data_IF_212737694385
#
_entry.id   IF_212737694385
#
_cell.length_a   1.000
_cell.length_b   1.000
_cell.length_c   1.000
_cell.angle_alpha   90.00
_cell.angle_beta   90.00
_cell.angle_gamma   90.00
#
_symmetry.space_group_name_H-M   'P 1'
#
loop_
_entity.id
_entity.type
_entity.pdbx_description
1 polymer ?
#
# COMPACT_ATOMS: atom_id res chain seq x y z
N UNK A 1 0.55 -17.99 19.08
CA UNK A 1 0.60 -16.47 20.12
C UNK A 1 -0.53 -15.90 19.80
N UNK A 2 -2.21 -15.70 20.14
CA UNK A 2 -3.18 -15.08 19.90
C UNK A 2 -2.97 -13.62 21.10
N UNK A 3 -3.01 -12.75 20.60
CA UNK A 3 -3.34 -11.45 22.01
C UNK A 3 -4.39 -10.44 21.12
N UNK A 4 -5.13 -10.29 22.14
CA UNK A 4 -6.26 -9.20 22.28
C UNK A 4 -5.26 -7.76 22.45
N UNK A 5 -5.92 -6.99 21.44
CA UNK A 5 -5.69 -5.63 21.54
C UNK A 5 -6.80 -5.29 22.24
N UNK A 6 -6.58 -4.14 23.02
CA UNK A 6 -8.01 -3.05 23.53
C UNK A 6 -7.90 -2.04 23.31
N UNK A 7 -8.69 -1.07 22.69
CA UNK A 7 -8.73 0.27 22.89
C UNK A 7 -9.64 0.94 23.70
N UNK A 8 -9.73 2.13 24.32
CA UNK A 8 -10.56 2.95 24.98
C UNK A 8 -10.52 4.02 24.84
N UNK A 9 -11.92 4.79 24.20
CA UNK A 9 -11.38 6.56 23.67
C UNK A 9 -12.14 7.42 24.77
N UNK A 10 -11.94 8.16 25.68
CA UNK A 10 -12.96 9.26 26.78
C UNK A 10 -13.19 8.08 27.77
N UNK A 11 -14.60 8.10 27.88
CA UNK A 11 -15.75 7.66 28.04
C UNK A 11 -16.44 6.37 27.30
N UNK A 12 -15.78 6.35 26.26
CA UNK A 12 -16.35 5.14 25.12
C UNK A 12 -16.36 3.53 25.89
N UNK A 13 -17.20 2.66 25.84
CA UNK A 13 -16.65 1.34 26.69
C UNK A 13 -15.70 0.95 25.52
N UNK A 14 -14.48 0.03 26.12
CA UNK A 14 -13.66 -0.53 26.01
C UNK A 14 -13.51 -1.83 25.02
N UNK A 15 -13.38 -1.19 23.75
CA UNK A 15 -13.14 -2.38 22.60
C UNK A 15 -12.15 -3.78 22.50
N UNK A 16 -12.71 -4.50 22.14
CA UNK A 16 -11.17 -5.40 21.97
C UNK A 16 -11.21 -6.24 20.84
N UNK A 17 -10.42 -6.30 20.21
CA UNK A 17 -10.08 -7.75 18.72
C UNK A 17 -8.85 -8.10 18.90
N UNK A 18 -9.38 -9.31 18.44
CA UNK A 18 -7.74 -10.56 18.16
C UNK A 18 -6.88 -9.77 17.01
N UNK A 19 -5.74 -10.06 17.05
CA UNK A 19 -4.74 -9.59 15.97
C UNK A 19 -4.89 -10.56 14.52
N UNK A 20 -5.50 -11.51 14.77
CA UNK A 20 -5.84 -11.82 13.17
C UNK A 20 -6.74 -11.08 12.54
N UNK A 21 -7.75 -10.76 13.16
CA UNK A 21 -9.04 -9.83 12.68
C UNK A 21 -8.06 -8.70 12.22
N UNK A 22 -7.37 -7.53 13.00
CA UNK A 22 -6.84 -6.62 12.77
C UNK A 22 -5.88 -7.04 11.99
N UNK A 23 -5.12 -7.77 11.48
CA UNK A 23 -3.82 -8.39 10.89
C UNK A 23 -4.81 -8.23 9.30
N UNK A 24 -5.98 -8.82 9.45
CA UNK A 24 -6.75 -9.16 8.13
C UNK A 24 -7.20 -7.52 7.52
N UNK A 25 -7.39 -6.85 8.56
CA UNK A 25 -7.95 -5.49 8.20
C UNK A 25 -6.90 -4.63 7.41
N UNK A 26 -5.42 -4.92 8.46
CA UNK A 26 -4.71 -4.45 7.78
C UNK A 26 -4.27 -4.78 6.46
N UNK A 27 -3.94 -6.27 5.92
CA UNK A 27 -3.78 -6.52 4.64
C UNK A 27 -4.65 -6.26 3.74
N UNK A 28 -5.83 -6.48 4.20
CA UNK A 28 -6.78 -6.05 3.02
C UNK A 28 -7.77 -5.00 2.78
N UNK A 29 -7.71 -4.85 4.16
CA UNK A 29 -8.55 -3.35 4.14
C UNK A 29 -7.50 -2.16 3.97
N UNK A 30 -6.06 -2.15 4.12
CA UNK A 30 -5.47 -0.78 4.06
C UNK A 30 -4.42 -0.86 2.76
N UNK A 31 -3.70 -2.45 2.88
CA UNK A 31 -2.77 -2.49 1.94
C UNK A 31 -3.32 -2.86 0.59
N UNK A 32 -3.72 -4.09 0.85
CA UNK A 32 -3.67 -5.06 -0.69
C UNK A 32 -4.99 -4.44 -1.36
N UNK A 33 -6.29 -3.81 -1.11
CA UNK A 33 -7.25 -3.09 -1.98
C UNK A 33 -7.66 -1.96 -1.30
N UNK A 34 -7.16 -1.43 -0.70
CA UNK A 34 -7.90 -0.38 0.06
C UNK A 34 -9.29 -0.42 0.33
N UNK A 35 -10.27 -1.73 0.86
CA UNK A 35 -11.26 -1.80 0.43
C UNK A 35 -12.00 -1.57 1.90
N UNK A 36 -12.57 -0.43 2.01
CA UNK A 36 -13.46 -0.24 3.69
C UNK A 36 -14.61 -1.49 4.02
N UNK A 37 -14.81 -2.10 3.58
CA UNK A 37 -15.35 -3.33 3.63
C UNK A 37 -14.90 -4.48 4.46
N UNK A 38 -13.23 -4.63 4.15
CA UNK A 38 -12.50 -5.32 5.05
C UNK A 38 -12.01 -4.74 6.25
N UNK A 39 -12.21 -3.14 6.21
CA UNK A 39 -12.29 -2.70 7.65
C UNK A 39 -13.27 -2.86 8.75
N UNK A 40 -14.31 -3.08 8.46
CA UNK A 40 -15.60 -3.39 9.07
C UNK A 40 -15.35 -4.01 10.59
N UNK A 41 -15.57 -3.28 11.19
CA UNK A 41 -16.02 -3.46 12.87
C UNK A 41 -14.39 -3.10 13.56
N UNK A 42 -12.96 -3.29 12.55
CA UNK A 42 -11.56 -2.74 13.13
C UNK A 42 -11.25 -1.24 12.78
N UNK A 43 -12.09 -0.33 12.02
CA UNK A 43 -12.35 1.13 12.28
C UNK A 43 -11.82 1.89 13.49
N UNK A 44 -12.33 1.45 14.84
CA UNK A 44 -12.56 1.79 15.97
C UNK A 44 -11.09 1.27 16.52
N UNK A 45 -9.90 0.72 15.79
CA UNK A 45 -8.62 0.20 15.69
C UNK A 45 -7.79 1.47 14.98
N UNK A 46 -6.94 2.32 15.24
CA UNK A 46 -6.32 2.90 14.33
C UNK A 46 -5.55 1.92 12.97
N UNK A 47 -4.77 2.92 12.37
CA UNK A 47 -3.84 2.09 11.47
C UNK A 47 -3.32 1.90 11.91
N UNK A 48 -2.28 2.47 13.41
CA UNK A 48 -0.97 1.41 13.50
C UNK A 48 -1.26 0.26 14.33
N UNK A 49 -2.97 0.42 15.40
CA UNK A 49 -2.98 -0.88 16.14
C UNK A 49 -3.47 -2.44 15.07
N UNK A 50 -3.42 -1.66 13.58
CA UNK A 50 -3.61 -2.44 12.80
C UNK A 50 -2.94 -3.54 12.07
N UNK A 51 -1.89 -2.60 11.98
CA UNK A 51 0.16 -2.40 11.60
C UNK A 51 0.01 -3.40 12.71
N UNK A 52 0.85 -3.48 14.11
CA UNK A 52 0.73 -4.27 14.86
C UNK A 52 0.02 -5.13 15.43
N UNK A 53 -1.26 -5.62 14.92
CA UNK A 53 -1.81 -6.70 14.26
C UNK A 53 -1.35 -7.85 13.17
N UNK A 54 -0.97 -7.14 12.35
CA UNK A 54 -0.63 -7.96 11.64
C UNK A 54 1.20 -8.27 10.94
N UNK A 55 2.17 -7.24 11.92
CA UNK A 55 3.28 -7.51 12.22
C UNK A 55 4.04 -8.80 11.99
N UNK A 56 3.55 -9.47 13.55
CA UNK A 56 3.90 -10.75 14.03
C UNK A 56 3.52 -11.67 13.10
N UNK A 57 2.30 -11.90 12.35
CA UNK A 57 1.45 -12.70 11.43
C UNK A 57 2.39 -12.82 9.97
N UNK A 58 2.59 -11.59 9.57
CA UNK A 58 3.86 -11.24 8.39
C UNK A 58 4.93 -12.33 8.44
N UNK A 59 5.50 -11.46 9.88
CA UNK A 59 7.09 -12.08 10.25
C UNK A 59 7.11 -13.41 10.10
N UNK A 60 6.22 -14.24 10.69
CA UNK A 60 5.96 -15.90 10.77
C UNK A 60 5.77 -16.27 9.56
N UNK A 61 4.84 -15.86 9.20
CA UNK A 61 4.68 -16.36 7.56
C UNK A 61 6.00 -16.12 6.72
N UNK A 62 6.29 -15.31 6.92
CA UNK A 62 8.06 -14.98 5.80
C UNK A 62 9.01 -16.38 6.38
N UNK A 63 9.12 -16.41 7.38
CA UNK A 63 10.16 -17.56 8.00
C UNK A 63 9.53 -18.87 7.82
N UNK A 64 7.97 -18.95 7.97
CA UNK A 64 7.40 -20.20 7.78
C UNK A 64 8.13 -20.60 6.03
N UNK A 65 7.92 -19.21 5.26
CA UNK A 65 7.98 -19.62 3.51
C UNK A 65 9.84 -20.21 3.53
N UNK A 66 10.31 -19.05 4.51
CA UNK A 66 12.32 -19.21 4.24
C UNK A 66 12.34 -20.99 4.68
N UNK A 67 12.08 -21.17 5.51
CA UNK A 67 11.83 -22.77 6.10
C UNK A 67 11.84 -23.89 5.62
N UNK A 68 10.58 -23.49 4.13
CA UNK A 68 9.49 -24.50 3.50
C UNK A 68 10.54 -24.38 2.53
N UNK A 69 11.11 -23.03 1.62
CA UNK A 69 11.90 -23.22 0.73
C UNK A 69 13.11 -24.23 0.91
N UNK A 70 14.20 -24.19 1.90
CA UNK A 70 15.34 -24.61 2.82
C UNK A 70 14.58 -25.90 2.76
N UNK A 71 13.94 -26.66 3.21
CA UNK A 71 13.41 -28.30 3.23
C UNK A 71 13.15 -28.46 1.96
N UNK A 72 12.38 -27.80 1.13
CA UNK A 72 12.65 -28.09 -0.84
C UNK A 72 13.54 -28.21 -1.36
N UNK A 73 14.54 -27.49 -1.22
CA UNK A 73 15.99 -27.19 -1.47
C UNK A 73 16.79 -28.39 -1.11
N UNK A 74 16.77 -28.56 0.44
CA UNK A 74 17.38 -29.41 0.65
C UNK A 74 16.93 -31.11 0.16
N UNK A 75 15.30 -31.20 0.21
CA UNK A 75 15.13 -32.49 -0.90
C UNK A 75 15.67 -32.67 -1.97
N UNK A 76 15.13 -31.72 -2.55
CA UNK A 76 15.74 -31.67 -4.22
C UNK A 76 17.18 -31.53 -4.45
N UNK A 77 18.06 -31.74 -4.11
CA UNK A 77 19.28 -31.40 -3.44
C UNK A 77 19.80 -33.10 -3.35
N UNK A 78 19.02 -33.88 -2.68
CA UNK A 78 19.05 -35.21 -2.43
C UNK A 78 17.98 -36.24 -3.77
N UNK A 79 17.61 -35.52 -4.70
CA UNK A 79 16.76 -36.38 -5.30
C UNK A 79 15.53 -37.17 -4.81
N UNK A 80 15.04 -36.44 -3.97
CA UNK A 80 13.98 -37.13 -3.17
C UNK A 80 12.88 -36.69 -3.32
N UNK A 81 12.94 -35.49 -4.09
CA UNK A 81 11.76 -35.01 -5.00
C UNK A 81 11.41 -35.33 -6.44
N UNK A 82 10.98 -35.62 -7.39
CA UNK A 82 10.54 -35.07 -8.78
C UNK A 82 11.47 -33.33 -9.51
N UNK A 83 12.01 -33.52 -10.64
CA UNK A 83 12.97 -32.67 -10.75
C UNK A 83 12.08 -31.18 -11.47
N UNK A 84 12.39 -30.08 -10.11
CA UNK A 84 11.46 -28.87 -9.88
C UNK A 84 12.03 -28.39 -11.08
N UNK A 85 12.54 -28.79 -12.25
CA UNK A 85 13.16 -27.67 -13.32
C UNK A 85 14.13 -26.73 -12.64
N UNK A 86 13.76 -25.39 -13.45
CA UNK A 86 15.17 -24.21 -13.28
C UNK A 86 14.42 -22.98 -11.86
N UNK A 87 13.41 -23.97 -11.26
CA UNK A 87 12.50 -22.76 -10.34
C UNK A 87 13.56 -22.74 -8.83
N UNK A 88 14.94 -23.34 -8.58
CA UNK A 88 15.76 -23.11 -8.09
C UNK A 88 17.39 -22.55 -8.38
N UNK A 89 17.01 -22.11 -9.73
CA UNK A 89 18.04 -21.43 -10.99
C UNK A 89 17.57 -19.61 -11.30
N UNK A 90 16.14 -19.98 -11.53
CA UNK A 90 15.22 -18.46 -11.44
C UNK A 90 15.98 -17.41 -10.75
N UNK A 91 16.23 -16.08 -10.82
CA UNK A 91 16.05 -15.34 -10.27
C UNK A 91 14.54 -14.89 -10.01
N UNK A 92 13.99 -14.53 -8.94
CA UNK A 92 12.68 -14.33 -8.49
C UNK A 92 12.82 -12.48 -8.83
N UNK A 93 12.76 -11.67 -9.75
CA UNK A 93 13.06 -10.51 -10.30
C UNK A 93 11.64 -9.81 -9.74
N UNK A 94 11.33 -9.23 -8.90
CA UNK A 94 10.15 -8.30 -9.07
C UNK A 94 10.85 -7.11 -10.01
N UNK A 95 10.18 -6.83 -11.27
CA UNK A 95 10.49 -5.52 -11.85
C UNK A 95 9.56 -4.44 -10.87
N UNK A 96 10.73 -3.19 -10.41
CA UNK A 96 9.98 -2.13 -10.31
C UNK A 96 8.88 -1.79 -11.56
N UNK A 97 7.67 -1.59 -11.45
CA UNK A 97 6.55 -1.15 -12.36
C UNK A 97 6.77 0.36 -12.18
N UNK A 98 7.50 1.09 -12.67
CA UNK A 98 6.85 2.61 -12.52
C UNK A 98 6.00 3.04 -13.19
N UNK A 99 4.58 3.14 -12.41
CA UNK A 99 3.74 3.64 -13.21
C UNK A 99 3.58 5.34 -13.09
N UNK A 100 4.59 6.08 -14.38
CA UNK A 100 4.15 7.79 -14.20
C UNK A 100 2.36 7.41 -15.27
N UNK A 101 1.95 8.88 -14.39
CA UNK A 101 1.28 9.70 -14.73
C UNK A 101 1.40 10.71 -15.03
N UNK A 102 1.70 11.15 -16.77
CA UNK A 102 1.87 12.33 -16.91
C UNK A 102 0.30 12.92 -16.59
N UNK A 103 0.16 14.46 -15.63
CA UNK A 103 -0.93 14.98 -15.88
C UNK A 103 -0.28 16.27 -15.92
N UNK A 104 -1.59 17.44 -16.78
CA UNK A 104 -1.65 18.71 -16.91
C UNK A 104 -2.10 19.54 -15.56
N UNK A 105 -1.84 20.22 -14.76
CA UNK A 105 -2.06 20.79 -13.88
C UNK A 105 -2.17 22.25 -14.12
N UNK A 106 -3.36 23.08 -13.94
CA UNK A 106 -4.05 23.87 -14.57
C UNK A 106 -4.19 25.28 -13.12
N UNK A 107 -4.01 26.12 -13.21
CA UNK A 107 -4.37 27.12 -11.95
C UNK A 107 -5.48 28.51 -12.45
N UNK A 108 -6.68 28.91 -12.06
CA UNK A 108 -7.17 29.82 -12.31
C UNK A 108 -7.36 30.53 -10.71
N UNK A 109 -8.05 31.90 -11.07
CA UNK A 109 -7.92 32.73 -10.01
C UNK A 109 -9.50 32.59 -9.11
N UNK A 110 -9.06 32.38 -7.56
CA UNK A 110 -9.98 31.79 -6.74
C UNK A 110 -10.97 32.87 -6.25
N UNK A 111 -12.08 32.19 -6.82
CA UNK A 111 -13.02 33.19 -5.77
C UNK A 111 -13.80 32.64 -4.78
N UNK A 112 -15.04 32.90 -3.87
CA UNK A 112 -15.45 32.12 -3.08
C UNK A 112 -16.67 31.40 -3.34
N UNK A 113 -16.42 29.97 -3.23
CA UNK A 113 -17.69 29.38 -3.62
C UNK A 113 -17.26 28.31 -4.58
N UNK A 114 -16.08 28.75 -5.12
CA UNK A 114 -15.48 28.18 -6.71
C UNK A 114 -15.48 26.67 -6.23
N UNK A 115 -15.57 25.82 -6.97
CA UNK A 115 -14.84 24.51 -7.58
C UNK A 115 -14.26 24.38 -8.86
N UNK A 116 -13.11 23.96 -8.49
CA UNK A 116 -12.76 23.34 -9.88
C UNK A 116 -13.56 22.80 -11.21
N UNK A 117 -13.34 23.02 -12.20
CA UNK A 117 -13.93 22.80 -13.29
C UNK A 117 -13.67 20.85 -13.36
N UNK A 118 -15.16 20.62 -13.59
CA UNK A 118 -14.69 18.74 -14.24
C UNK A 118 -13.97 18.62 -15.98
N UNK A 119 -12.30 18.60 -16.11
CA UNK A 119 -12.44 18.70 -17.14
C UNK A 119 -11.98 17.11 -17.70
N UNK A 120 -12.94 17.20 -19.04
CA UNK A 120 -12.69 15.57 -19.77
C UNK A 120 -10.92 15.37 -19.99
N UNK A 121 -10.33 14.19 -20.44
CA UNK A 121 -9.55 13.79 -20.66
C UNK A 121 -9.31 14.29 -21.68
N UNK A 122 -8.05 15.47 -21.87
CA UNK A 122 -7.34 16.11 -23.55
C UNK A 122 -8.40 17.29 -23.65
N UNK A 123 -9.45 17.87 -22.97
CA UNK A 123 -10.02 19.35 -22.83
C UNK A 123 -9.31 20.22 -22.26
N UNK A 124 -9.35 21.97 -22.22
CA UNK A 124 -8.96 22.64 -21.10
C UNK A 124 -9.54 23.10 -20.28
N UNK A 125 -10.11 23.52 -19.30
CA UNK A 125 -10.55 23.85 -18.31
C UNK A 125 -11.31 24.82 -18.86
N UNK A 126 -11.20 26.02 -19.66
CA UNK A 126 -11.90 26.68 -20.51
C UNK A 126 -11.40 28.04 -20.11
N UNK A 127 -11.98 29.36 -19.70
CA UNK A 127 -11.54 30.63 -19.92
C UNK A 127 -11.16 31.27 -18.50
N UNK A 128 -9.90 31.77 -18.35
CA UNK A 128 -9.41 32.31 -16.64
C UNK A 128 -8.61 31.57 -15.92
N UNK A 129 -8.05 29.60 -17.27
CA UNK A 129 -7.22 28.96 -16.90
C UNK A 129 -6.19 28.64 -17.16
N UNK A 130 -4.79 28.77 -16.53
CA UNK A 130 -3.86 29.11 -16.77
C UNK A 130 -2.80 27.66 -16.76
N UNK A 131 -1.83 27.18 -17.49
CA UNK A 131 -1.02 25.85 -16.85
C UNK A 131 -0.55 26.49 -16.04
N UNK A 132 0.08 25.36 -14.69
CA UNK A 132 0.54 26.15 -13.65
C UNK A 132 2.13 26.21 -13.99
N UNK A 133 2.70 25.76 -14.87
CA UNK A 133 3.94 26.27 -15.46
C UNK A 133 4.28 27.34 -15.74
N UNK A 134 3.30 28.04 -16.18
CA UNK A 134 3.60 29.61 -16.87
C UNK A 134 2.74 30.32 -15.73
N UNK A 135 2.37 30.25 -14.79
CA UNK A 135 2.22 31.32 -13.96
C UNK A 135 3.41 31.47 -12.83
N UNK A 136 3.77 29.83 -12.60
CA UNK A 136 4.82 29.36 -11.41
C UNK A 136 5.99 29.21 -11.60
N UNK A 137 5.98 29.13 -13.19
CA UNK A 137 7.65 28.48 -13.59
C UNK A 137 7.64 27.22 -13.64
N UNK A 138 8.77 26.44 -14.33
CA UNK A 138 8.72 24.92 -13.95
C UNK A 138 8.53 24.62 -12.64
N UNK A 139 8.07 23.69 -12.26
CA UNK A 139 7.89 22.82 -11.25
C UNK A 139 9.11 22.39 -10.59
N UNK A 140 9.82 23.15 -10.00
CA UNK A 140 11.49 22.72 -9.68
C UNK A 140 11.57 21.37 -10.54
N UNK A 141 12.42 21.05 -11.72
CA UNK A 141 13.48 19.47 -12.06
C UNK A 141 13.78 19.67 -10.69
N UNK A 142 13.79 18.42 -9.80
CA UNK A 142 14.26 18.13 -8.72
C UNK A 142 16.18 17.78 -8.96
N UNK A 143 16.64 18.41 -8.25
CA UNK A 143 17.83 18.21 -8.34
C UNK A 143 18.40 16.86 -8.21
N UNK A 144 18.52 15.96 -8.84
CA UNK A 144 19.06 15.11 -8.61
C UNK A 144 20.49 15.11 -8.63
N UNK A 145 21.20 15.79 -7.29
CA UNK A 145 22.33 15.51 -6.26
C UNK A 145 21.72 14.38 -5.89
N UNK A 146 22.80 13.22 -5.70
CA UNK A 146 23.60 12.76 -6.22
C UNK A 146 24.11 11.59 -5.33
N UNK A 147 24.71 10.59 -5.92
CA UNK A 147 25.63 9.53 -5.87
C UNK A 147 24.96 8.24 -4.58
#
# INVERSE_FOLDING_TARGET
MTYEVRVKRGEDPEESMNDRRLAFAWIYGDVVHADRKRRDGAEVFGVEERFHGAVPLVAQLMVLTIRTLEMVAWLHGRKLMPFLHDAFAEDVVVSRQVVERKAEAWVGKYREGDRPPVVPPGEQPGEGWKRFGDEFGPASADKQSGT
#
